data_IF_883646478121
#
_entry.id   IF_883646478121
#
_cell.length_a   1.000
_cell.length_b   1.000
_cell.length_c   1.000
_cell.angle_alpha   90.00
_cell.angle_beta   90.00
_cell.angle_gamma   90.00
#
_symmetry.space_group_name_H-M   'P 1'
#
loop_
_entity.id
_entity.type
_entity.pdbx_description
1 polymer ?
#
# COMPACT_ATOMS: atom_id res chain seq x y z
N UNK A 1 -35.41 -20.30 28.65
CA UNK A 1 -34.52 -19.00 29.31
C UNK A 1 -33.79 -18.93 28.28
N UNK A 2 -33.77 -17.82 27.53
CA UNK A 2 -32.78 -16.88 26.28
C UNK A 2 -31.53 -15.86 27.02
N UNK A 3 -30.17 -16.29 26.79
CA UNK A 3 -29.35 -15.53 27.37
C UNK A 3 -28.93 -14.67 26.14
N UNK A 4 -29.48 -13.75 26.69
CA UNK A 4 -29.37 -12.11 25.47
C UNK A 4 -27.89 -12.02 26.24
N UNK A 5 -26.92 -12.58 24.84
CA UNK A 5 -25.15 -11.85 25.54
C UNK A 5 -25.50 -10.34 25.31
N UNK A 6 -25.63 -9.76 26.27
CA UNK A 6 -25.01 -8.11 26.42
C UNK A 6 -23.68 -7.87 25.58
N UNK A 7 -24.01 -7.42 24.70
CA UNK A 7 -22.57 -6.84 23.50
C UNK A 7 -22.18 -5.68 24.66
N UNK A 8 -20.88 -5.78 24.84
CA UNK A 8 -20.16 -5.01 25.78
C UNK A 8 -19.94 -3.49 25.39
N UNK A 9 -20.98 -2.44 25.58
CA UNK A 9 -21.47 -1.13 25.48
C UNK A 9 -20.03 -0.25 24.74
N UNK A 10 -18.53 -0.91 25.54
CA UNK A 10 -17.51 -0.47 25.46
C UNK A 10 -16.83 -0.73 24.52
N UNK A 11 -17.22 -2.24 23.90
CA UNK A 11 -16.50 -1.80 22.06
C UNK A 11 -17.35 -1.30 21.23
N UNK A 12 -18.25 -1.15 21.50
CA UNK A 12 -19.31 -0.53 20.28
C UNK A 12 -18.71 0.89 20.61
N UNK A 13 -18.85 1.47 21.84
CA UNK A 13 -18.21 3.22 22.05
C UNK A 13 -16.48 3.43 20.97
N UNK A 14 -16.09 2.13 21.30
CA UNK A 14 -14.43 2.28 21.32
C UNK A 14 -14.56 1.89 19.83
N UNK A 15 -15.35 1.58 18.91
CA UNK A 15 -15.41 1.11 17.67
C UNK A 15 -15.98 2.40 17.06
N UNK A 16 -16.84 3.04 17.45
CA UNK A 16 -17.01 4.36 17.24
C UNK A 16 -15.91 5.64 17.11
N UNK A 17 -15.32 5.74 19.02
CA UNK A 17 -14.37 6.67 18.76
C UNK A 17 -13.06 6.05 18.08
N UNK A 18 -12.71 4.81 17.68
CA UNK A 18 -11.64 4.64 16.36
C UNK A 18 -12.35 4.97 15.11
N UNK A 19 -13.13 5.31 15.01
CA UNK A 19 -14.34 5.78 13.37
C UNK A 19 -14.09 6.95 13.04
N UNK A 20 -14.31 7.74 14.26
CA UNK A 20 -14.14 9.53 14.59
C UNK A 20 -12.74 9.58 14.60
N UNK A 21 -11.35 9.02 15.02
CA UNK A 21 -10.17 9.20 14.65
C UNK A 21 -9.45 9.07 13.41
N UNK A 22 -10.20 8.59 12.21
CA UNK A 22 -9.92 7.94 11.30
C UNK A 22 -9.98 9.15 10.56
N UNK A 23 -11.30 10.03 10.89
CA UNK A 23 -11.95 11.24 10.23
C UNK A 23 -11.33 12.88 9.74
N UNK A 24 -10.14 12.44 11.05
CA UNK A 24 -9.22 14.14 10.91
C UNK A 24 -7.77 13.64 9.87
N UNK A 25 -8.03 12.77 8.82
CA UNK A 25 -6.64 12.57 8.25
C UNK A 25 -6.59 13.81 7.07
N UNK A 26 -5.83 14.54 7.29
CA UNK A 26 -5.95 15.90 6.16
C UNK A 26 -6.44 15.45 4.90
N UNK A 27 -7.27 16.40 4.22
CA UNK A 27 -7.92 16.00 2.71
C UNK A 27 -6.96 15.63 1.46
N UNK A 28 -5.67 16.18 1.88
CA UNK A 28 -4.55 15.56 0.57
C UNK A 28 -3.84 14.69 1.13
N UNK A 29 -3.95 14.07 2.15
CA UNK A 29 -3.65 12.58 2.84
C UNK A 29 -4.44 11.69 2.35
N UNK A 30 -6.04 12.13 1.86
CA UNK A 30 -6.95 11.07 1.78
C UNK A 30 -6.70 10.92 0.59
N UNK A 31 -5.90 10.63 -0.66
CA UNK A 31 -6.49 10.65 -1.75
C UNK A 31 -4.76 9.85 -2.02
N UNK A 32 -4.92 8.84 -2.71
CA UNK A 32 -3.85 7.83 -3.50
C UNK A 32 -3.87 8.33 -5.02
N UNK A 33 -2.84 9.04 -5.82
CA UNK A 33 -3.00 9.31 -7.32
C UNK A 33 -2.06 8.17 -8.06
N UNK A 34 -2.81 7.48 -8.91
CA UNK A 34 -2.32 6.67 -9.35
C UNK A 34 -0.94 7.32 -10.92
N UNK A 35 -0.11 7.05 -10.59
CA UNK A 35 0.62 7.18 -11.43
C UNK A 35 1.19 6.55 -12.55
N UNK A 36 -0.09 5.95 -13.32
CA UNK A 36 -0.33 4.66 -14.47
C UNK A 36 0.11 5.48 -15.97
N UNK A 37 1.46 5.85 -16.33
CA UNK A 37 2.00 6.46 -17.71
C UNK A 37 3.53 5.86 -17.76
N UNK A 38 3.53 5.94 -19.16
CA UNK A 38 4.73 5.33 -19.32
C UNK A 38 6.39 5.80 -19.29
N UNK A 39 6.70 6.92 -18.90
CA UNK A 39 7.88 7.64 -18.93
C UNK A 39 7.80 8.38 -17.23
N UNK A 40 8.99 8.70 -17.14
CA UNK A 40 9.46 9.63 -15.85
C UNK A 40 8.44 11.31 -15.87
N UNK A 41 9.18 11.42 -17.07
CA UNK A 41 8.98 13.36 -17.59
C UNK A 41 6.82 13.29 -17.16
N UNK A 42 6.43 12.25 -17.78
CA UNK A 42 4.83 12.35 -17.39
C UNK A 42 4.47 12.13 -16.11
N UNK A 43 5.50 11.30 -15.57
CA UNK A 43 4.74 11.24 -14.25
C UNK A 43 5.27 12.40 -13.85
N UNK A 44 6.22 12.70 -13.12
CA UNK A 44 6.72 14.28 -12.49
C UNK A 44 6.07 15.53 -12.91
N UNK A 45 5.10 15.62 -14.25
CA UNK A 45 4.36 16.57 -14.74
C UNK A 45 2.98 16.42 -14.24
N UNK A 46 2.52 15.04 -13.63
CA UNK A 46 1.35 15.04 -13.24
C UNK A 46 1.57 15.38 -11.87
N UNK A 47 3.03 15.48 -10.97
CA UNK A 47 3.17 15.50 -9.99
C UNK A 47 3.44 17.02 -9.61
N UNK A 48 3.77 17.85 -10.40
CA UNK A 48 3.76 19.38 -10.51
C UNK A 48 2.65 20.10 -10.71
N UNK A 49 1.85 19.48 -11.42
CA UNK A 49 0.55 19.83 -11.41
C UNK A 49 -0.56 19.87 -10.56
N UNK A 50 -0.44 18.72 -9.93
CA UNK A 50 -1.07 18.29 -8.56
C UNK A 50 -0.66 19.60 -7.26
N UNK A 51 0.73 19.23 -7.54
CA UNK A 51 1.28 20.63 -6.13
C UNK A 51 1.26 20.13 -4.90
N UNK A 52 0.84 20.53 -3.77
CA UNK A 52 0.47 20.21 -2.40
C UNK A 52 -1.04 19.80 -2.26
N UNK A 53 -1.72 19.78 -3.42
CA UNK A 53 -3.08 19.26 -3.22
C UNK A 53 -3.40 17.72 -3.00
N UNK A 54 -1.75 16.97 -3.22
CA UNK A 54 -1.59 15.72 -3.00
C UNK A 54 -0.36 15.73 -2.86
N UNK A 55 -1.05 14.14 -1.75
CA UNK A 55 0.77 14.44 -0.80
C UNK A 55 1.01 13.11 -0.72
N UNK A 56 0.22 11.83 -1.55
CA UNK A 56 0.41 10.95 -2.04
C UNK A 56 0.49 10.35 -3.45
N UNK A 57 1.09 9.26 -3.48
CA UNK A 57 1.57 8.57 -5.51
C UNK A 57 1.21 7.06 -4.76
N UNK A 58 0.67 6.79 -6.02
CA UNK A 58 1.11 4.86 -6.22
C UNK A 58 2.11 4.93 -7.67
N UNK A 59 3.05 4.26 -7.69
CA UNK A 59 3.85 3.90 -8.70
C UNK A 59 3.72 2.13 -8.51
N UNK A 60 2.87 2.02 -9.77
CA UNK A 60 2.70 0.57 -10.32
C UNK A 60 3.32 -0.45 -11.09
N UNK A 61 3.41 -1.07 -11.53
CA UNK A 61 3.98 -2.37 -12.44
C UNK A 61 4.60 -0.83 -13.38
N UNK A 62 3.58 -0.79 -14.31
CA UNK A 62 3.74 0.36 -15.46
C UNK A 62 5.26 0.75 -15.36
N UNK A 63 4.49 1.89 -14.80
CA UNK A 63 6.05 3.18 -14.26
C UNK A 63 7.39 2.57 -14.24
N UNK A 64 6.78 1.44 -12.85
CA UNK A 64 8.59 0.47 -12.60
C UNK A 64 8.95 0.15 -13.71
N UNK A 65 8.17 -0.70 -14.63
CA UNK A 65 9.01 -1.09 -15.96
C UNK A 65 9.62 -0.08 -16.97
N UNK A 66 9.46 0.97 -16.91
CA UNK A 66 9.74 2.19 -17.79
C UNK A 66 10.45 3.02 -17.10
N UNK A 67 10.43 3.33 -15.83
CA UNK A 67 11.26 4.30 -14.94
C UNK A 67 12.39 3.64 -14.16
N UNK A 68 11.85 2.26 -13.98
CA UNK A 68 12.94 1.47 -12.51
C UNK A 68 12.22 2.35 -11.48
N UNK A 69 12.95 2.47 -10.73
CA UNK A 69 12.95 3.26 -9.26
C UNK A 69 12.68 4.49 -8.91
N UNK A 70 13.58 5.20 -10.21
CA UNK A 70 13.77 7.04 -10.33
C UNK A 70 12.49 7.60 -9.69
N UNK A 71 11.32 7.26 -10.17
CA UNK A 71 9.86 7.77 -10.14
C UNK A 71 9.86 7.58 -8.41
N UNK A 72 10.21 6.87 -7.39
CA UNK A 72 10.35 6.36 -6.11
C UNK A 72 10.99 7.13 -5.41
N UNK A 73 12.41 7.05 -6.14
CA UNK A 73 13.36 8.66 -5.58
C UNK A 73 13.14 9.74 -5.50
N UNK A 74 12.70 10.13 -6.84
CA UNK A 74 11.78 11.51 -7.11
C UNK A 74 10.68 11.93 -6.28
N UNK A 75 9.90 11.15 -5.55
CA UNK A 75 8.96 12.06 -5.00
C UNK A 75 9.17 11.35 -3.48
N UNK A 76 9.94 10.77 -3.03
CA UNK A 76 10.60 10.99 -1.78
C UNK A 76 11.86 11.90 -1.44
N UNK A 77 12.31 11.93 -1.73
CA UNK A 77 14.09 12.61 -1.84
C UNK A 77 13.48 14.02 -2.25
N UNK A 78 12.70 14.24 -3.65
CA UNK A 78 13.16 15.72 -4.23
C UNK A 78 11.61 16.42 -4.14
N UNK A 79 10.68 15.93 -3.62
CA UNK A 79 9.05 16.55 -3.47
C UNK A 79 8.39 15.59 -2.32
N UNK A 80 9.18 15.81 -1.63
CA UNK A 80 9.01 14.63 -0.07
C UNK A 80 7.36 14.24 0.10
N UNK A 81 7.03 13.91 -1.33
CA UNK A 81 5.85 13.34 -1.19
C UNK A 81 5.58 11.27 -0.85
N UNK A 82 4.18 11.02 -0.27
CA UNK A 82 4.67 9.52 0.30
C UNK A 82 4.35 8.31 -0.88
N UNK A 83 4.74 7.38 -1.14
CA UNK A 83 4.77 6.49 -2.29
C UNK A 83 4.36 5.51 -1.83
N UNK A 84 3.00 4.82 -2.38
CA UNK A 84 2.77 3.60 -2.55
C UNK A 84 3.09 2.76 -3.79
N UNK A 85 3.62 1.66 -3.28
CA UNK A 85 4.47 0.87 -4.27
C UNK A 85 4.03 -0.61 -4.27
N UNK A 86 3.14 -0.15 -5.91
CA UNK A 86 2.04 -1.58 -5.63
C UNK A 86 2.70 -2.29 -6.82
N UNK A 87 3.57 -3.18 -6.38
CA UNK A 87 3.77 -4.27 -7.13
C UNK A 87 2.93 -5.99 -6.82
N UNK A 88 2.54 -6.11 -5.97
CA UNK A 88 1.88 -7.12 -5.77
C UNK A 88 2.94 -8.52 -5.65
N UNK A 89 3.76 -8.07 -5.11
CA UNK A 89 5.30 -9.01 -4.69
C UNK A 89 5.21 -10.49 -3.98
N UNK A 90 5.42 -11.32 -5.16
CA UNK A 90 5.17 -12.79 -4.56
C UNK A 90 6.95 -13.43 -5.19
N UNK A 91 7.44 -14.28 -4.64
CA UNK A 91 8.49 -14.75 -4.70
C UNK A 91 8.85 -15.34 -3.33
N UNK A 92 9.43 -16.56 -3.62
CA UNK A 92 10.82 -17.16 -2.70
C UNK A 92 11.11 -16.18 -1.26
N UNK A 93 10.89 -16.89 -0.18
CA UNK A 93 11.23 -16.15 0.67
C UNK A 93 12.22 -15.40 1.23
N UNK A 94 13.47 -15.39 0.58
CA UNK A 94 14.78 -14.60 0.74
C UNK A 94 14.42 -13.38 -0.12
N UNK A 95 13.85 -13.86 -1.45
CA UNK A 95 13.61 -12.71 -2.01
C UNK A 95 13.02 -11.59 -1.46
N UNK A 96 11.93 -11.87 -1.16
CA UNK A 96 10.98 -11.13 -0.34
C UNK A 96 11.58 -10.14 0.67
N UNK A 97 12.06 -10.97 1.29
CA UNK A 97 12.90 -10.07 2.93
C UNK A 97 13.56 -9.08 2.11
N UNK A 98 14.88 -9.55 1.26
CA UNK A 98 15.55 -8.55 0.13
C UNK A 98 15.05 -7.40 -0.53
N UNK A 99 13.86 -7.72 -0.95
CA UNK A 99 13.13 -6.90 -1.69
C UNK A 99 12.18 -6.14 -0.80
N UNK A 100 11.76 -6.11 0.52
CA UNK A 100 11.25 -5.39 1.89
C UNK A 100 12.61 -4.59 2.37
N UNK A 101 13.63 -5.23 2.92
CA UNK A 101 15.27 -4.11 2.82
C UNK A 101 14.78 -2.78 2.08
N UNK A 102 15.05 -3.58 0.59
CA UNK A 102 15.11 -2.41 -0.21
C UNK A 102 14.22 -1.36 0.04
N UNK A 103 12.80 -1.58 -0.05
CA UNK A 103 11.90 -0.69 -0.24
C UNK A 103 11.91 0.13 1.24
N UNK A 104 12.06 -0.23 2.67
CA UNK A 104 13.01 0.66 4.04
C UNK A 104 13.71 1.79 3.48
N UNK A 105 15.02 0.82 2.57
CA UNK A 105 15.44 2.26 1.88
C UNK A 105 15.45 2.94 1.06
N UNK A 106 14.85 2.87 0.89
CA UNK A 106 13.79 3.72 -0.30
C UNK A 106 13.36 4.32 0.39
N UNK A 107 12.64 4.14 1.77
CA UNK A 107 11.41 5.25 2.24
C UNK A 107 10.13 4.71 1.64
N UNK A 108 9.89 3.74 1.16
CA UNK A 108 8.25 3.73 0.70
C UNK A 108 7.68 4.00 2.16
N UNK A 109 6.08 4.18 1.78
CA UNK A 109 5.21 4.33 3.04
C UNK A 109 4.09 3.00 2.75
N UNK A 110 4.15 2.89 1.72
CA UNK A 110 2.79 1.26 1.20
C UNK A 110 3.23 1.07 0.93
N UNK A 111 3.36 -0.30 0.51
CA UNK A 111 3.95 -1.60 -0.25
C UNK A 111 2.86 -3.31 -0.68
N UNK A 112 2.62 -3.32 -1.95
CA UNK A 112 1.78 -4.38 -1.96
C UNK A 112 2.36 -6.12 -1.97
N UNK A 113 1.72 -7.01 -1.35
CA UNK A 113 2.25 -8.41 -1.79
C UNK A 113 1.14 -9.37 -1.96
N UNK A 114 1.33 -10.20 -2.61
CA UNK A 114 0.26 -10.99 -3.34
C UNK A 114 0.77 -12.71 -2.59
N UNK A 115 0.43 -13.50 -2.53
CA UNK A 115 0.39 -14.92 -2.31
C UNK A 115 -0.28 -15.33 -1.01
N UNK A 116 0.36 -16.21 0.12
CA UNK A 116 0.19 -16.60 0.89
C UNK A 116 0.88 -15.82 2.14
N UNK A 117 0.37 -16.74 3.84
CA UNK A 117 0.69 -16.46 5.03
C UNK A 117 2.16 -16.51 5.32
N UNK A 118 3.05 -16.92 4.34
CA UNK A 118 4.38 -17.14 4.57
C UNK A 118 5.07 -16.20 3.81
N UNK A 119 4.51 -15.73 2.17
CA UNK A 119 4.89 -14.40 2.00
C UNK A 119 4.99 -13.38 3.00
N UNK A 120 3.46 -13.22 3.64
CA UNK A 120 3.59 -12.06 4.47
C UNK A 120 4.27 -12.09 5.36
N UNK A 121 4.82 -13.08 5.98
CA UNK A 121 5.93 -13.43 7.21
C UNK A 121 7.27 -12.71 6.62
N UNK A 122 7.44 -13.45 5.38
CA UNK A 122 8.82 -13.30 4.94
C UNK A 122 8.72 -11.46 4.48
N UNK A 123 7.75 -10.83 4.38
CA UNK A 123 7.67 -9.55 4.34
C UNK A 123 7.77 -8.43 5.34
N UNK A 124 7.09 -8.95 6.48
CA UNK A 124 7.63 -8.90 8.19
C UNK A 124 8.58 -8.54 8.34
N UNK A 125 9.35 -10.07 8.33
CA UNK A 125 10.62 -10.00 8.48
C UNK A 125 11.45 -9.10 7.89
N UNK A 126 11.70 -8.86 6.80
CA UNK A 126 12.26 -8.01 5.89
C UNK A 126 12.10 -7.00 6.43
N UNK A 127 10.77 -6.03 6.49
CA UNK A 127 10.69 -4.76 7.18
C UNK A 127 11.51 -4.62 8.62
N UNK A 128 11.39 -5.57 9.34
CA UNK A 128 12.34 -5.68 10.79
C UNK A 128 11.61 -4.74 11.29
N UNK A 129 12.22 -4.24 12.29
CA UNK A 129 11.51 -3.02 13.55
C UNK A 129 11.40 -2.02 12.77
N UNK A 130 11.07 -1.50 11.77
CA UNK A 130 10.95 -0.20 10.86
C UNK A 130 9.15 -0.76 11.13
N UNK A 131 8.83 0.98 11.24
CA UNK A 131 7.61 1.01 11.06
C UNK A 131 6.97 1.00 9.78
N UNK A 132 7.59 1.56 8.60
CA UNK A 132 7.29 1.23 7.41
C UNK A 132 8.20 0.16 6.62
N UNK A 133 7.61 0.23 4.95
CA UNK A 133 6.34 0.41 4.27
C UNK A 133 5.17 -0.22 5.59
N UNK A 134 4.08 0.17 5.17
CA UNK A 134 2.83 -0.61 5.45
C UNK A 134 2.84 -1.74 4.90
N UNK A 135 2.35 -2.77 5.29
CA UNK A 135 2.30 -4.29 3.95
C UNK A 135 0.57 -4.42 3.58
N UNK A 136 0.54 -4.01 2.64
CA UNK A 136 -1.07 -4.61 1.97
C UNK A 136 -0.62 -5.87 1.64
N UNK A 137 -1.29 -6.88 1.94
CA UNK A 137 -1.81 -8.29 0.86
C UNK A 137 -2.80 -8.47 0.40
N UNK A 138 -2.77 -8.39 -1.19
CA UNK A 138 -4.14 -8.98 -1.90
C UNK A 138 -4.43 -10.31 -1.66
N UNK A 139 -5.61 -10.41 -1.77
CA UNK A 139 -6.36 -11.65 -1.25
C UNK A 139 -6.80 -12.22 -2.68
N UNK A 140 -7.52 -11.06 -3.63
CA UNK A 140 -7.80 -11.31 -4.81
C UNK A 140 -7.51 -10.04 -5.68
N UNK A 141 -7.48 -10.42 -6.93
CA UNK A 141 -7.44 -9.02 -8.23
C UNK A 141 -8.75 -9.16 -8.29
N UNK A 142 -8.70 -7.48 -8.36
CA UNK A 142 -10.34 -6.87 -8.33
C UNK A 142 -10.91 -6.64 -9.90
N UNK A 143 -10.24 -7.87 -10.80
CA UNK A 143 -10.40 -8.21 -12.23
C UNK A 143 -11.29 -9.42 -12.03
N UNK A 144 -11.42 -10.44 -11.29
CA UNK A 144 -11.81 -11.25 -10.92
C UNK A 144 -13.58 -11.35 -10.62
N UNK A 145 -14.50 -12.54 -11.63
CA UNK A 145 -15.71 -12.24 -10.89
C UNK A 145 -15.86 -13.61 -10.18
N UNK A 146 -17.63 -13.82 -10.32
CA UNK A 146 -17.43 -15.05 -9.12
C UNK A 146 -17.78 -15.98 -9.76
N UNK A 147 -17.00 -16.25 -11.24
CA UNK A 147 -17.39 -17.24 -11.79
C UNK A 147 -15.35 -17.62 -12.08
N UNK A 148 -14.19 -16.85 -12.02
CA UNK A 148 -13.45 -16.43 -11.59
C UNK A 148 -12.77 -17.51 -10.27
N UNK A 149 -13.33 -16.81 -9.39
CA UNK A 149 -13.04 -16.96 -7.51
C UNK A 149 -13.35 -18.75 -7.63
N UNK A 150 -14.72 -19.19 -8.11
CA UNK A 150 -15.04 -20.54 -8.23
C UNK A 150 -13.63 -21.33 -8.92
N UNK A 151 -13.44 -20.70 -9.44
CA UNK A 151 -12.15 -22.36 -10.40
C UNK A 151 -10.92 -21.88 -9.38
N UNK A 152 -10.30 -20.93 -8.41
CA UNK A 152 -9.43 -20.81 -7.72
C UNK A 152 -10.10 -22.04 -6.49
N UNK A 153 -10.89 -22.64 -6.25
CA UNK A 153 -11.10 -23.72 -5.01
C UNK A 153 -11.05 -22.91 -4.12
#
# INVERSE_FOLDING_TARGET
MVMAMAEDLSTAQNREKQHDMDLDIPAKDRLIVALDVNNLDEAMGLVNELGDTVSFYKDGFELMLHAGLEPVRMLKLHRRKNVFFDLKMDDVKETIIKAMRGMVELGVDIVTIHGNGDTAKAALEGRGTSPRPKIVQITYLTSLDGDDLRDLG
#
